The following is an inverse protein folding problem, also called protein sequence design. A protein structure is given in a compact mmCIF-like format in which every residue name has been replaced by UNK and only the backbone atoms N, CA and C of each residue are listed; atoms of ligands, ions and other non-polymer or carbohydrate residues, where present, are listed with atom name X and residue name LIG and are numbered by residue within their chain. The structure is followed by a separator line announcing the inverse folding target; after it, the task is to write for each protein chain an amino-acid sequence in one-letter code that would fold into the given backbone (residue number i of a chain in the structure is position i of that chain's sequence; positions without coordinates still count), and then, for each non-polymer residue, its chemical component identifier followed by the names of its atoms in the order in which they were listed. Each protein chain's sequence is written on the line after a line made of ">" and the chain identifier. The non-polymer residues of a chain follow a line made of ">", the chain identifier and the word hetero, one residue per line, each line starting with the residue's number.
data_IF_567928627153
#
_entry.id   IF_567928627153
#
_cell.length_a   1.000
_cell.length_b   1.000
_cell.length_c   1.000
_cell.angle_alpha   90.00
_cell.angle_beta   90.00
_cell.angle_gamma   90.00
#
_symmetry.space_group_name_H-M   'P 1'
#
loop_
_entity.id
_entity.type
_entity.pdbx_description
1 polymer ?
#
# COMPACT_ATOMS: atom_id res chain seq x y z
N UNK A 1 10.24 13.75 -7.71
CA UNK A 1 9.01 13.85 -8.38
C UNK A 1 8.10 14.03 -7.05
N UNK A 2 6.97 15.03 -7.32
CA UNK A 2 5.68 15.21 -6.54
C UNK A 2 5.09 14.27 -6.14
N UNK A 3 4.90 13.25 -5.07
CA UNK A 3 4.13 12.64 -4.65
C UNK A 3 2.60 12.66 -3.73
N UNK A 4 1.64 12.26 -3.68
CA UNK A 4 0.07 12.41 -3.18
C UNK A 4 -0.09 10.96 -2.78
N UNK A 5 0.05 11.41 -1.07
CA UNK A 5 -0.68 9.99 -0.17
C UNK A 5 -2.19 10.53 -0.36
N UNK A 6 -3.09 9.46 -0.50
CA UNK A 6 -4.43 9.59 -0.01
C UNK A 6 -4.73 7.87 0.72
N UNK A 7 -4.69 8.48 2.30
CA UNK A 7 -4.68 7.87 3.51
C UNK A 7 -3.69 7.46 4.23
N UNK A 8 -3.62 8.04 5.36
CA UNK A 8 -2.50 7.80 6.58
C UNK A 8 -2.49 7.10 7.44
N UNK A 9 -3.26 6.34 7.56
CA UNK A 9 -3.18 4.71 7.92
C UNK A 9 -1.45 4.79 8.08
N UNK A 10 -1.65 3.16 9.03
CA UNK A 10 -0.23 2.16 9.37
C UNK A 10 0.76 2.76 7.93
N UNK A 11 -0.07 2.27 7.02
CA UNK A 11 1.05 1.52 5.73
C UNK A 11 1.32 2.90 4.55
N UNK A 12 0.42 3.69 4.73
CA UNK A 12 0.41 5.32 4.20
C UNK A 12 1.43 6.06 5.11
N UNK A 13 1.35 6.19 5.97
CA UNK A 13 2.44 7.11 6.85
C UNK A 13 3.60 6.48 7.00
N UNK A 14 3.91 4.89 6.77
CA UNK A 14 5.02 4.48 6.85
C UNK A 14 5.77 4.72 5.51
N UNK A 15 5.06 4.30 4.53
CA UNK A 15 5.58 4.91 3.31
C UNK A 15 5.76 6.14 2.51
N UNK A 16 4.88 6.94 2.97
CA UNK A 16 5.27 8.57 2.54
C UNK A 16 6.25 8.96 3.93
N UNK A 17 6.51 8.04 5.24
CA UNK A 17 7.87 8.94 5.59
C UNK A 17 9.06 8.25 4.55
N UNK A 18 9.29 7.04 3.96
CA UNK A 18 10.04 6.62 3.48
C UNK A 18 10.26 7.61 2.23
N UNK A 19 9.47 7.65 1.28
CA UNK A 19 9.72 8.54 0.03
C UNK A 19 10.23 9.81 0.63
N UNK A 20 9.42 10.46 1.59
CA UNK A 20 9.73 12.13 2.29
C UNK A 20 11.23 12.58 1.79
N UNK A 21 12.18 11.01 1.85
CA UNK A 21 14.03 11.35 2.08
C UNK A 21 14.11 11.60 0.23
N UNK A 22 13.57 11.67 -0.53
CA UNK A 22 14.18 11.23 -1.59
C UNK A 22 13.42 12.64 -2.80
N UNK A 23 11.62 12.63 -1.52
CA UNK A 23 10.66 13.41 -3.41
C UNK A 23 9.62 14.77 -2.28
N UNK A 24 8.67 15.11 -3.03
CA UNK A 24 8.11 16.11 -2.16
C UNK A 24 7.09 14.94 -2.37
N UNK A 25 6.51 14.75 -0.91
CA UNK A 25 5.59 14.24 -0.67
C UNK A 25 4.52 14.96 0.09
N UNK A 26 3.30 14.79 -0.49
CA UNK A 26 2.04 15.86 0.00
C UNK A 26 1.08 14.29 0.67
N UNK A 27 0.50 14.87 1.78
CA UNK A 27 -0.62 14.25 2.27
C UNK A 27 -1.97 14.49 2.50
N UNK A 28 -2.97 13.40 2.04
CA UNK A 28 -4.51 13.62 2.14
C UNK A 28 -4.89 12.58 2.74
N UNK A 29 -5.90 12.96 3.74
CA UNK A 29 -6.48 12.30 4.42
C UNK A 29 -7.57 12.61 5.27
N UNK A 30 -8.94 12.03 5.38
CA UNK A 30 -9.96 12.58 5.85
C UNK A 30 -10.30 12.78 7.23
N UNK A 31 -9.50 12.01 8.11
CA UNK A 31 -9.58 11.88 9.25
C UNK A 31 -8.71 13.21 10.32
N UNK A 32 -9.14 14.33 10.39
CA UNK A 32 -8.34 15.49 11.05
C UNK A 32 -7.37 15.70 11.99
N UNK A 33 -7.31 14.74 12.80
CA UNK A 33 -6.52 14.29 14.07
C UNK A 33 -4.92 14.15 13.35
N UNK A 34 -5.35 12.73 12.23
CA UNK A 34 -3.75 12.42 12.04
C UNK A 34 -3.36 13.51 10.75
N UNK A 35 -3.97 14.74 10.31
CA UNK A 35 -3.36 15.98 9.48
C UNK A 35 -2.95 16.46 10.81
N UNK A 36 -3.93 17.11 11.78
CA UNK A 36 -3.39 17.87 12.83
C UNK A 36 -2.27 17.54 13.82
N UNK A 37 -1.73 15.91 14.05
CA UNK A 37 -0.69 15.29 14.62
C UNK A 37 0.20 15.56 13.12
N UNK A 38 -0.17 15.11 12.52
CA UNK A 38 1.23 15.33 11.17
C UNK A 38 2.22 16.72 11.15
N UNK A 39 1.17 17.43 10.77
CA UNK A 39 1.29 19.14 11.06
C UNK A 39 2.26 19.51 11.55
N UNK A 40 2.19 19.04 13.15
CA UNK A 40 2.54 19.61 14.41
C UNK A 40 3.90 18.50 14.80
N UNK A 41 3.37 17.23 14.38
CA UNK A 41 4.64 16.84 15.01
C UNK A 41 5.78 16.21 13.45
N UNK A 42 5.28 16.03 12.74
CA UNK A 42 5.98 15.50 11.65
C UNK A 42 4.99 13.85 11.52
N UNK A 43 5.76 13.04 10.63
CA UNK A 43 4.96 11.75 10.81
C UNK A 43 6.14 11.15 11.57
N UNK A 44 5.77 10.17 12.40
CA UNK A 44 6.46 9.35 13.74
C UNK A 44 6.48 8.37 13.11
N UNK A 45 7.77 7.27 13.14
CA UNK A 45 8.08 6.45 12.82
C UNK A 45 8.83 5.51 13.84
N UNK A 46 8.22 4.66 14.60
CA UNK A 46 9.30 3.53 15.77
C UNK A 46 10.13 2.58 14.45
N UNK A 47 11.37 2.01 14.36
CA UNK A 47 11.89 1.49 13.84
C UNK A 47 11.72 0.20 14.60
N UNK A 48 11.19 -0.80 14.47
CA UNK A 48 11.04 -2.10 14.83
C UNK A 48 10.83 -3.06 14.34
N UNK A 49 11.84 -3.21 13.14
CA UNK A 49 11.46 -4.57 11.66
C UNK A 49 12.87 -5.16 12.32
N UNK A 50 12.31 -6.58 13.09
CA UNK A 50 12.95 -8.03 13.27
C UNK A 50 14.63 -7.55 12.49
N UNK A 51 15.78 -7.67 13.54
CA UNK A 51 17.30 -7.72 12.73
C UNK A 51 17.46 -6.70 12.31
N UNK A 52 16.21 -6.02 12.16
CA UNK A 52 17.59 -4.14 11.37
C UNK A 52 16.68 -3.11 11.75
N UNK A 53 15.97 -2.98 12.44
CA UNK A 53 14.92 -2.05 12.93
C UNK A 53 16.07 -1.27 14.36
N UNK A 54 16.32 -0.30 14.27
CA UNK A 54 17.11 0.28 14.91
C UNK A 54 16.61 0.50 16.83
N UNK A 55 14.68 0.38 16.94
CA UNK A 55 13.85 0.71 18.05
C UNK A 55 13.84 2.17 18.06
N UNK A 56 14.38 2.85 17.21
CA UNK A 56 14.19 4.30 17.62
C UNK A 56 12.76 5.03 17.19
N UNK A 57 12.50 6.33 17.49
CA UNK A 57 11.61 6.77 16.85
C UNK A 57 12.20 8.07 16.22
N UNK A 58 11.82 7.79 14.50
CA UNK A 58 12.54 9.00 13.09
C UNK A 58 11.13 9.53 12.99
N UNK A 59 11.38 10.94 13.15
CA UNK A 59 10.41 11.99 12.52
C UNK A 59 10.80 12.10 10.70
N UNK A 60 10.12 12.36 10.75
CA UNK A 60 9.47 12.74 8.97
C UNK A 60 8.56 13.63 8.75
N UNK A 61 8.93 15.21 8.17
CA UNK A 61 8.09 16.21 8.00
C UNK A 61 7.41 15.97 6.43
N UNK A 62 6.22 15.56 5.92
CA UNK A 62 6.06 15.91 4.47
C UNK A 62 5.93 17.43 4.31
N UNK A 63 6.12 17.88 2.85
CA UNK A 63 5.71 18.49 2.66
C UNK A 63 4.29 20.04 2.53
N UNK A 64 3.42 18.94 2.53
CA UNK A 64 2.23 19.20 2.95
C UNK A 64 1.46 18.09 3.57
N UNK A 65 0.41 18.89 4.52
CA UNK A 65 -0.81 17.58 5.03
C UNK A 65 -1.89 18.26 5.10
N UNK A 66 -2.92 17.63 4.48
CA UNK A 66 -4.09 18.63 4.13
C UNK A 66 -5.53 17.50 4.36
N UNK A 67 -6.65 18.35 4.59
CA UNK A 67 -7.83 17.88 4.64
C UNK A 67 -8.34 17.74 3.14
N UNK A 68 -7.87 18.94 2.45
CA UNK A 68 -8.28 19.57 1.04
C UNK A 68 -7.62 19.39 -0.05
N UNK A 69 -7.80 18.26 -1.04
CA UNK A 69 -7.23 17.71 -1.99
C UNK A 69 -6.15 19.40 -3.22
N UNK A 70 -6.86 20.19 -2.84
CA UNK A 70 -6.79 21.55 -3.65
C UNK A 70 -5.64 22.05 -3.41
N UNK A 71 -5.52 22.10 -2.47
CA UNK A 71 -4.03 22.58 -1.23
C UNK A 71 -3.22 22.12 -2.17
N UNK A 72 -3.32 20.66 -2.29
CA UNK A 72 -2.25 20.10 -2.79
C UNK A 72 -2.07 20.43 -4.09
N UNK A 73 -2.41 20.12 -5.35
CA UNK A 73 -2.80 20.22 -6.46
C UNK A 73 -2.13 19.03 -7.47
N UNK A 74 -2.08 19.09 -8.09
CA UNK A 74 -1.16 18.36 -9.54
C UNK A 74 0.30 17.13 -8.77
N UNK A 75 -0.06 15.92 -8.70
CA UNK A 75 0.80 15.28 -8.24
C UNK A 75 1.20 14.41 -9.54
N UNK A 76 2.94 13.79 -9.45
CA UNK A 76 2.92 12.97 -10.92
C UNK A 76 2.74 11.37 -9.90
N UNK A 77 2.56 10.80 -9.11
CA UNK A 77 2.39 9.79 -8.15
C UNK A 77 1.37 10.24 -7.36
N UNK A 78 -0.09 9.33 -7.18
CA UNK A 78 -0.92 9.52 -6.28
C UNK A 78 -1.21 7.41 -5.80
N UNK A 79 -0.58 7.62 -4.65
CA UNK A 79 -0.23 6.46 -3.66
C UNK A 79 -1.67 6.39 -3.02
N UNK A 80 -2.27 5.14 -3.19
CA UNK A 80 -3.83 5.15 -2.53
C UNK A 80 -3.57 3.77 -1.67
N UNK A 81 -4.03 4.19 -0.18
CA UNK A 81 -3.99 3.00 1.34
C UNK A 81 -4.89 3.51 1.85
N UNK A 82 -6.46 3.54 1.33
CA UNK A 82 -7.49 3.43 2.04
C UNK A 82 -7.95 2.25 1.67
N UNK A 83 -9.06 1.84 2.75
CA UNK A 83 -9.83 0.40 2.20
C UNK A 83 -10.73 0.26 1.46
N UNK A 84 -10.61 -1.11 0.90
CA UNK A 84 -11.42 -1.02 -0.39
C UNK A 84 -12.51 -0.85 -0.75
N UNK A 85 -13.69 0.14 0.29
CA UNK A 85 -14.77 0.02 0.50
C UNK A 85 -14.88 1.38 0.26
N UNK A 86 -13.79 2.38 0.46
CA UNK A 86 -13.36 3.87 0.24
C UNK A 86 -13.00 4.12 -0.82
N UNK A 87 -12.22 3.50 -1.80
CA UNK A 87 -10.82 2.88 -2.77
C UNK A 87 -12.03 4.15 -4.18
N UNK A 88 -13.13 4.11 -4.49
CA UNK A 88 -13.55 4.99 -5.74
C UNK A 88 -13.75 6.49 -5.04
N UNK A 89 -14.55 6.83 -4.03
CA UNK A 89 -14.75 7.86 -3.26
C UNK A 89 -13.45 8.66 -2.78
N UNK A 90 -12.42 7.97 -2.45
CA UNK A 90 -11.32 8.41 -2.12
C UNK A 90 -10.10 8.95 -2.96
N UNK A 91 -10.18 8.21 -4.78
CA UNK A 91 -9.71 8.84 -5.82
C UNK A 91 -10.41 9.47 -6.20
N UNK A 92 -11.86 9.55 -6.44
CA UNK A 92 -12.70 10.97 -7.06
C UNK A 92 -12.75 12.19 -6.19
N UNK A 93 -12.36 12.06 -4.62
CA UNK A 93 -12.26 13.50 -3.96
C UNK A 93 -10.71 13.69 -4.42
N UNK A 94 -9.81 13.02 -4.67
CA UNK A 94 -8.58 13.19 -5.02
C UNK A 94 -8.26 13.43 -6.64
N UNK A 95 -9.43 13.84 -7.67
CA UNK A 95 -9.34 14.65 -8.97
C UNK A 95 -8.50 15.64 -9.09
N UNK A 96 -9.04 16.60 -8.06
CA UNK A 96 -7.46 18.06 -8.11
C UNK A 96 -6.45 17.49 -8.02
N UNK A 97 -6.22 16.56 -7.56
CA UNK A 97 -4.35 16.33 -7.62
C UNK A 97 -4.06 15.57 -8.79
N UNK A 98 -4.65 15.11 -9.71
CA UNK A 98 -4.88 14.12 -10.49
C UNK A 98 -4.89 15.10 -12.10
N UNK A 99 -4.01 14.59 -13.42
CA UNK A 99 -4.24 14.89 -14.23
C UNK A 99 -3.53 14.00 -15.39
N UNK A 100 -3.73 14.03 -16.55
CA UNK A 100 -3.32 13.50 -17.93
C UNK A 100 -2.21 12.76 -17.53
N UNK A 101 -1.50 13.37 -16.82
CA UNK A 101 -0.05 12.62 -16.40
C UNK A 101 0.46 12.09 -15.20
N UNK A 102 -0.86 12.11 -14.08
CA UNK A 102 -0.52 11.56 -13.03
C UNK A 102 -0.82 10.17 -13.32
N UNK A 103 -0.02 9.14 -12.56
CA UNK A 103 0.11 7.80 -12.56
C UNK A 103 -0.88 7.86 -10.92
N UNK A 104 -1.73 6.91 -10.55
CA UNK A 104 -1.99 6.40 -9.77
C UNK A 104 -1.63 5.06 -9.32
N UNK A 105 -1.15 4.86 -7.96
CA UNK A 105 -0.36 3.55 -7.62
C UNK A 105 -1.52 2.91 -6.04
N UNK A 106 -2.08 1.69 -6.56
CA UNK A 106 -2.72 0.80 -5.73
C UNK A 106 -1.85 -0.38 -4.82
N UNK A 107 -1.49 -0.37 -3.77
CA UNK A 107 -0.99 -1.78 -2.86
C UNK A 107 -1.85 -2.02 -1.95
N UNK A 108 -3.41 -2.39 -2.22
CA UNK A 108 -4.11 -2.46 -1.44
C UNK A 108 -4.14 -4.23 -1.11
N UNK A 109 -4.30 -4.89 -0.17
CA UNK A 109 -4.91 -6.47 -0.45
C UNK A 109 -6.09 -6.74 -1.17
N UNK A 110 -6.05 -8.26 -1.68
CA UNK A 110 -7.33 -8.52 -2.88
C UNK A 110 -7.30 -8.13 -3.75
N UNK A 111 -8.58 -8.27 -4.36
CA UNK A 111 -8.81 -8.08 -6.05
C UNK A 111 -9.88 -7.09 -6.45
N UNK A 112 -10.33 -6.54 -7.55
CA UNK A 112 -10.85 -5.97 -7.41
C UNK A 112 -10.72 -4.13 -7.59
N UNK A 113 -9.30 -3.65 -7.09
CA UNK A 113 -8.69 -2.88 -6.39
C UNK A 113 -8.78 -1.55 -8.05
N UNK A 114 -8.78 -2.44 -9.07
CA UNK A 114 -7.78 -1.85 -10.65
C UNK A 114 -9.54 -1.27 -11.01
N UNK A 115 -10.57 -1.99 -10.41
CA UNK A 115 -11.47 -2.21 -11.18
C UNK A 115 -12.45 -1.04 -10.85
N UNK A 116 -12.02 -0.24 -9.39
CA UNK A 116 -13.09 0.76 -8.63
C UNK A 116 -12.07 1.85 -8.77
N UNK A 117 -10.54 1.70 -9.28
CA UNK A 117 -10.36 3.13 -9.86
C UNK A 117 -10.39 3.30 -11.36
N UNK A 118 -10.37 2.46 -12.23
CA UNK A 118 -11.06 2.25 -13.56
C UNK A 118 -12.64 3.12 -13.79
N UNK A 119 -13.03 3.33 -13.02
CA UNK A 119 -14.63 3.90 -12.87
C UNK A 119 -14.07 5.56 -12.62
N UNK A 120 -12.78 5.82 -12.74
CA UNK A 120 -12.63 7.10 -12.16
C UNK A 120 -11.46 8.10 -12.88
N UNK A 121 -11.04 7.11 -13.47
CA UNK A 121 -9.20 7.70 -14.10
C UNK A 121 -8.95 6.31 -15.15
N UNK A 122 -8.44 7.00 -16.52
CA UNK A 122 -7.96 5.94 -17.69
C UNK A 122 -7.07 5.02 -17.23
N UNK A 123 -7.49 3.84 -17.78
CA UNK A 123 -6.90 2.72 -17.02
C UNK A 123 -5.40 2.68 -17.23
N UNK A 124 -4.97 3.65 -18.29
CA UNK A 124 -3.33 3.69 -18.80
C UNK A 124 -2.94 4.62 -17.65
N UNK A 125 -3.47 5.41 -16.89
CA UNK A 125 -2.98 6.09 -15.39
C UNK A 125 -2.59 4.77 -14.12
N UNK A 126 -3.22 3.43 -14.30
CA UNK A 126 -3.57 3.25 -13.06
C UNK A 126 -1.85 1.85 -13.03
N UNK A 127 -1.78 2.02 -11.79
CA UNK A 127 -0.65 0.89 -11.36
C UNK A 127 -1.07 0.30 -10.18
N UNK A 128 -1.02 -1.39 -9.98
CA UNK A 128 -1.23 -1.84 -9.44
C UNK A 128 -0.09 -2.82 -8.49
N UNK A 129 -0.62 -3.61 -7.82
CA UNK A 129 0.66 -4.64 -6.83
C UNK A 129 0.41 -4.40 -5.35
N UNK A 130 0.94 -5.11 -4.72
CA UNK A 130 1.03 -5.01 -3.39
C UNK A 130 2.33 -5.06 -3.00
N UNK A 131 2.52 -5.25 -1.53
CA UNK A 131 3.27 -4.99 -0.41
C UNK A 131 3.42 -5.84 0.20
N UNK A 132 4.43 -6.24 1.16
CA UNK A 132 5.08 -7.23 2.24
C UNK A 132 5.37 -6.30 3.14
N UNK A 133 5.12 -4.51 3.13
CA UNK A 133 5.27 -3.79 4.16
C UNK A 133 4.32 -4.25 5.31
N UNK A 134 5.23 -4.31 6.78
CA UNK A 134 4.68 -4.24 7.85
C UNK A 134 4.64 -2.76 8.64
N UNK A 135 3.41 -2.52 9.12
CA UNK A 135 2.88 -1.45 9.73
C UNK A 135 1.82 -1.58 10.58
N UNK A 136 2.11 -0.53 11.67
CA UNK A 136 1.02 -0.77 13.11
C UNK A 136 0.86 -0.14 13.60
N UNK A 137 -0.31 1.16 13.74
CA UNK A 137 -0.85 2.37 14.11
C UNK A 137 -0.49 2.30 15.64
N UNK A 138 -0.13 3.27 15.89
CA UNK A 138 0.50 3.58 17.39
C UNK A 138 -0.58 4.59 18.41
N UNK A 139 -0.50 5.50 17.42
CA UNK A 139 -1.69 7.46 17.42
C UNK A 139 -1.51 7.29 16.22
N UNK A 140 -2.83 8.89 15.76
CA UNK A 140 -2.80 9.56 14.92
C UNK A 140 -1.34 10.38 14.78
N UNK A 141 -0.85 9.93 12.92
CA UNK A 141 0.58 10.24 12.90
C UNK A 141 1.68 9.70 13.20
N UNK A 142 1.89 8.53 13.65
CA UNK A 142 2.50 7.54 14.64
C UNK A 142 2.09 6.63 14.48
N UNK A 143 3.42 5.97 13.93
CA UNK A 143 3.37 4.25 13.17
C UNK A 143 4.78 3.30 14.08
N UNK A 144 4.33 2.08 14.30
CA UNK A 144 5.33 1.33 14.23
C UNK A 144 5.59 0.78 12.72
N UNK A 145 7.06 0.36 12.05
CA UNK A 145 7.44 -0.16 11.04
C UNK A 145 8.19 -1.26 11.91
N UNK A 146 6.98 -2.65 11.60
CA UNK A 146 7.33 -3.87 12.17
C UNK A 146 7.35 -5.10 11.21
N UNK A 147 7.90 -4.49 9.97
CA UNK A 147 8.72 -5.53 8.48
C UNK A 147 8.83 -4.79 7.11
N UNK A 148 10.21 -5.22 6.88
CA UNK A 148 10.46 -5.06 4.83
C UNK A 148 9.74 -5.87 4.44
N UNK A 149 9.82 -5.61 2.91
CA UNK A 149 9.01 -6.62 2.10
C UNK A 149 8.89 -5.99 0.93
N UNK A 150 9.14 -6.71 -0.61
CA UNK A 150 9.25 -6.38 -1.67
C UNK A 150 7.85 -5.66 -1.97
N UNK A 151 7.68 -4.91 -2.40
CA UNK A 151 6.91 -3.86 -3.09
C UNK A 151 6.75 -4.95 -4.63
N UNK A 152 5.57 -4.97 -5.32
CA UNK A 152 5.20 -6.24 -6.19
C UNK A 152 3.97 -4.98 -7.43
N UNK A 153 4.91 -4.38 -8.30
CA UNK A 153 3.90 -3.86 -8.74
C UNK A 153 3.90 -3.75 -10.58
N UNK A 154 2.93 -3.54 -11.06
CA UNK A 154 2.75 -3.83 -12.77
C UNK A 154 1.24 -2.64 -13.16
N UNK A 155 1.03 -3.36 -14.31
CA UNK A 155 -0.39 -2.31 -14.86
C UNK A 155 -1.08 -3.59 -15.55
N UNK A 156 -2.32 -3.23 -16.40
CA UNK A 156 -2.92 -4.20 -17.15
C UNK A 156 -3.10 -3.25 -18.25
N UNK A 157 -3.01 -1.83 -18.13
CA UNK A 157 -2.93 -0.83 -19.66
C UNK A 157 -1.59 0.34 -19.46
N UNK A 158 -0.97 0.37 -18.09
CA UNK A 158 -0.11 1.36 -18.45
C UNK A 158 0.86 1.39 -19.09
N UNK A 159 1.99 1.90 -19.93
CA UNK A 159 2.82 1.69 -20.62
C UNK A 159 3.81 1.26 -19.37
N UNK A 160 4.40 -0.07 -19.46
CA UNK A 160 5.46 -0.63 -18.77
C UNK A 160 6.54 0.47 -18.33
N UNK A 161 7.22 1.51 -19.17
CA UNK A 161 8.38 2.46 -19.13
C UNK A 161 7.99 3.49 -18.09
N UNK A 162 6.23 3.51 -17.68
CA UNK A 162 5.74 5.29 -16.67
C UNK A 162 5.61 3.96 -15.57
N UNK A 163 5.28 2.49 -15.30
CA UNK A 163 5.58 1.79 -14.51
C UNK A 163 6.75 1.89 -13.86
N UNK A 164 7.79 1.69 -14.80
CA UNK A 164 9.21 1.53 -14.21
C UNK A 164 9.75 3.08 -13.56
N UNK A 165 9.49 4.08 -14.18
CA UNK A 165 9.75 4.99 -14.14
C UNK A 165 9.31 5.58 -12.41
N UNK A 166 7.86 5.07 -12.48
CA UNK A 166 7.46 5.26 -11.14
C UNK A 166 8.17 3.94 -9.66
N UNK A 167 8.63 3.54 -10.71
CA UNK A 167 9.41 2.46 -9.79
C UNK A 167 10.97 2.37 -9.29
N UNK A 168 11.31 3.31 -10.16
CA UNK A 168 12.73 3.82 -9.68
C UNK A 168 12.19 4.98 -8.62
N UNK A 169 11.37 6.08 -8.28
CA UNK A 169 11.41 6.79 -7.67
C UNK A 169 11.25 6.32 -6.03
N UNK A 170 10.21 4.70 -6.13
CA UNK A 170 10.29 4.52 -4.69
C UNK A 170 11.76 3.55 -4.76
N UNK A 171 12.21 2.77 -5.31
CA UNK A 171 13.90 2.12 -5.08
C UNK A 171 14.56 3.61 -4.76
N UNK A 172 14.64 5.14 -5.39
CA UNK A 172 15.81 5.62 -4.90
C UNK A 172 14.99 6.21 -3.12
N UNK A 173 14.36 6.12 -2.78
CA UNK A 173 13.78 6.41 -1.55
C UNK A 173 13.85 4.97 -0.84
N UNK A 174 14.81 4.03 -0.94
CA UNK A 174 14.84 2.65 -0.47
C UNK A 174 13.91 1.73 0.02
N UNK A 175 13.12 1.57 -1.18
CA UNK A 175 12.24 1.26 -0.68
C UNK A 175 12.69 -0.49 -2.25
N UNK A 176 12.56 -1.63 -1.39
CA UNK A 176 12.67 -2.74 -2.80
C UNK A 176 11.22 -2.80 -3.20
N UNK A 177 11.56 -2.79 -4.71
CA UNK A 177 10.33 -2.87 -5.62
C UNK A 177 10.55 -3.91 -6.78
N UNK A 178 9.97 -4.44 -7.25
CA UNK A 178 9.80 -5.31 -8.32
C UNK A 178 8.59 -5.05 -9.25
N UNK A 179 9.36 -4.71 -10.86
CA UNK A 179 7.72 -4.63 -11.74
C UNK A 179 7.82 -5.69 -12.31
N UNK A 180 6.23 -6.15 -12.44
CA UNK A 180 6.03 -7.48 -12.92
C UNK A 180 5.16 -7.05 -14.45
N UNK A 181 5.71 -7.76 -15.57
CA UNK A 181 4.81 -7.54 -16.59
C UNK A 181 2.98 -8.29 -16.81
N UNK A 182 3.11 -9.25 -16.21
CA UNK A 182 2.06 -9.99 -15.64
C UNK A 182 2.11 -9.90 -14.21
N UNK A 183 1.63 -8.58 -13.17
CA UNK A 183 1.31 -8.30 -12.16
C UNK A 183 0.33 -8.99 -11.39
N UNK A 184 -0.65 -9.82 -12.15
CA UNK A 184 -1.81 -10.89 -11.53
C UNK A 184 -1.00 -11.53 -10.70
N UNK A 185 -0.34 -12.58 -11.45
CA UNK A 185 0.41 -13.67 -10.41
C UNK A 185 0.84 -12.91 -8.89
N UNK A 186 1.78 -11.97 -8.97
CA UNK A 186 1.83 -11.16 -7.58
C UNK A 186 0.91 -11.14 -7.09
N UNK A 187 -0.26 -10.42 -7.14
CA UNK A 187 -1.49 -10.20 -6.37
C UNK A 187 -1.81 -11.65 -6.02
N UNK A 188 -2.10 -12.25 -6.65
CA UNK A 188 -2.80 -13.83 -6.54
C UNK A 188 -1.71 -14.47 -5.83
N UNK A 189 0.04 -14.83 -5.71
CA UNK A 189 0.64 -15.42 -4.72
C UNK A 189 0.25 -14.48 -3.54
N UNK A 190 0.27 -13.45 -3.30
CA UNK A 190 -0.09 -13.03 -1.36
C UNK A 190 -1.43 -13.52 -1.80
N UNK A 191 -2.44 -13.26 -2.25
CA UNK A 191 -4.25 -13.82 -2.04
C UNK A 191 -3.84 -14.98 -1.35
N UNK A 192 -3.27 -16.03 -1.60
CA UNK A 192 -3.12 -17.37 -1.58
C UNK A 192 -2.58 -17.46 -0.17
N UNK A 193 -1.32 -16.38 0.18
CA UNK A 193 -1.03 -16.67 1.31
C UNK A 193 -1.82 -15.95 2.56
N UNK A 194 -2.67 -14.98 1.95
CA UNK A 194 -3.40 -14.52 2.90
C UNK A 194 -4.85 -15.32 3.46
N UNK A 195 -5.14 -16.07 2.62
CA UNK A 195 -6.05 -17.32 2.52
C UNK A 195 -5.78 -18.20 3.54
N UNK A 196 -4.59 -18.84 3.24
CA UNK A 196 -3.92 -19.70 4.13
C UNK A 196 -3.66 -19.69 5.19
N UNK A 197 -3.33 -18.42 5.70
CA UNK A 197 -3.23 -17.66 6.99
C UNK A 197 -3.75 -16.79 7.85
N UNK A 198 -4.31 -15.96 7.20
CA UNK A 198 -5.59 -14.69 8.00
C UNK A 198 -6.71 -15.50 8.24
N UNK A 199 -7.69 -16.10 7.65
CA UNK A 199 -8.81 -16.72 8.20
C UNK A 199 -8.18 -17.95 9.07
N UNK A 200 -7.99 -18.67 9.21
CA UNK A 200 -6.98 -19.54 10.33
C UNK A 200 -6.89 -18.76 11.60
N UNK A 201 -5.77 -17.84 10.90
CA UNK A 201 -5.41 -16.89 12.63
C UNK A 201 -6.55 -16.72 13.60
N UNK A 202 -7.22 -16.55 12.62
CA UNK A 202 -8.12 -15.08 13.32
C UNK A 202 -9.67 -16.41 13.70
N UNK A 203 -9.92 -17.64 13.30
CA UNK A 203 -10.86 -18.12 13.70
C UNK A 203 -9.92 -18.79 15.06
N UNK A 204 -8.83 -19.34 14.96
CA UNK A 204 -8.28 -19.51 16.07
C UNK A 204 -7.59 -18.98 17.09
N UNK A 205 -8.27 -17.43 16.97
CA UNK A 205 -7.06 -16.82 17.58
C UNK A 205 -5.85 -16.82 18.18
N UNK A 206 -5.19 -16.93 17.15
CA UNK A 206 -3.69 -17.42 17.17
C UNK A 206 -3.07 -16.16 16.03
N UNK A 207 -1.63 -16.56 16.57
CA UNK A 207 -0.45 -15.71 15.31
C UNK A 207 -0.01 -16.77 14.44
N UNK A 208 -0.06 -16.09 12.98
CA UNK A 208 0.06 -16.43 11.72
C UNK A 208 1.25 -17.56 12.29
N UNK A 209 2.11 -17.74 12.70
CA UNK A 209 2.81 -18.81 13.04
C UNK A 209 2.39 -20.35 13.20
N UNK A 210 1.56 -20.14 13.93
CA UNK A 210 0.97 -21.44 14.16
C UNK A 210 0.06 -21.74 13.29
N UNK A 211 -0.12 -21.67 12.09
CA UNK A 211 -0.55 -22.27 11.33
C UNK A 211 0.26 -23.30 10.69
N UNK A 212 1.62 -22.64 10.43
CA UNK A 212 2.91 -23.60 10.28
C UNK A 212 2.70 -24.67 10.91
N UNK A 213 3.11 -24.61 12.41
CA UNK A 213 3.25 -24.74 13.17
C UNK A 213 3.09 -26.45 13.88
N UNK A 214 1.41 -26.37 13.49
CA UNK A 214 0.30 -27.12 13.44
C UNK A 214 -0.33 -27.81 12.79
N UNK A 215 -0.24 -29.30 12.46
CA UNK A 215 -0.02 -30.22 11.52
C UNK A 215 -1.55 -29.96 10.76
N UNK A 216 -2.70 -29.65 12.06
CA UNK A 216 -4.04 -29.62 11.45
C UNK A 216 -4.46 -28.65 11.19
N UNK A 217 -3.63 -27.44 11.33
CA UNK A 217 -4.09 -25.94 10.69
C UNK A 217 -3.80 -26.19 9.58
N UNK A 218 -2.11 -26.36 8.97
CA UNK A 218 -1.55 -26.32 8.24
C UNK A 218 -2.23 -27.32 6.89
N UNK A 219 -2.89 -28.50 7.25
CA UNK A 219 -3.64 -29.29 6.32
C UNK A 219 -4.67 -28.56 6.28
N UNK A 220 -5.74 -28.08 6.98
CA UNK A 220 -6.69 -26.87 6.89
C UNK A 220 -6.88 -26.03 5.96
N UNK A 221 -5.54 -25.14 6.25
CA UNK A 221 -4.93 -23.99 5.00
C UNK A 221 -4.11 -24.50 3.87
N UNK A 222 -3.87 -25.79 3.42
CA UNK A 222 -3.74 -26.02 2.09
C UNK A 222 -4.96 -26.57 1.64
N UNK A 223 -5.79 -26.65 1.86
CA UNK A 223 -7.35 -27.50 1.41
C UNK A 223 -7.75 -25.46 0.80
N UNK A 224 -7.77 -24.95 1.80
CA UNK A 224 -8.20 -23.67 1.08
C UNK A 224 -7.38 -23.08 0.12
N UNK A 225 -6.23 -23.12 -0.04
CA UNK A 225 -5.39 -22.73 -1.15
C UNK A 225 -5.47 -23.62 -1.72
N UNK A 226 -5.60 -24.87 -2.32
CA UNK A 226 -5.95 -25.44 -3.67
C UNK A 226 -7.67 -25.22 -4.05
N UNK A 227 -8.72 -24.82 -3.19
CA UNK A 227 -9.98 -24.06 -3.50
C UNK A 227 -9.50 -22.91 -4.14
N UNK A 228 -8.59 -22.24 -3.62
CA UNK A 228 -8.80 -20.76 -4.16
C UNK A 228 -7.98 -20.63 -5.59
N UNK A 229 -6.62 -21.72 -5.57
CA UNK A 229 -6.00 -22.09 -7.13
C UNK A 229 -7.41 -21.94 -8.16
N UNK A 230 -8.13 -23.06 -7.81
CA UNK A 230 -9.37 -23.41 -8.56
C UNK A 230 -9.86 -22.12 -9.05
N UNK A 231 -10.36 -21.39 -8.15
CA UNK A 231 -10.34 -20.11 -8.21
C UNK A 231 -9.64 -19.12 -9.61
N UNK A 232 -9.00 -18.67 -8.81
CA UNK A 232 -7.76 -18.68 -9.79
C UNK A 232 -7.52 -18.96 -11.17
N UNK A 233 -7.11 -20.19 -11.63
CA UNK A 233 -7.92 -20.25 -12.50
C UNK A 233 -8.87 -20.32 -13.59
N UNK A 234 -10.09 -19.88 -13.05
CA UNK A 234 -10.91 -19.62 -13.91
C UNK A 234 -11.32 -18.19 -14.08
N UNK A 235 -10.72 -17.50 -13.14
CA UNK A 235 -10.61 -15.92 -13.39
C UNK A 235 -9.23 -15.83 -14.49
N UNK A 236 -8.66 -16.42 -14.82
CA UNK A 236 -7.59 -16.37 -15.74
C UNK A 236 -6.07 -15.91 -15.34
#
# INVERSE_FOLDING_TARGET
>A
MKIGFVGCGAIGSCYASYLSREHEVCVLDTYAPVIESIKKNGILVDECVPGTGTGETVVFHPAMATTDPKEIGVVDLLIVFVHYQYLEAAVRNALPMIDKHTMILCLQNGLGNYDEIAKVVPEEQIIIGNTAFGSTPVAPGHVKHTGTGVTNMGSLKAPMAKVEEMAEGLRAAGLEVQVHENVMNAIWHKLLANVAINGMSALLETKNGFVDGNQYAHEAARMLVEEAIVVENACG
#
